data_IF_494453631525
#
_entry.id   IF_494453631525
#
_cell.length_a   1.000
_cell.length_b   1.000
_cell.length_c   1.000
_cell.angle_alpha   90.00
_cell.angle_beta   90.00
_cell.angle_gamma   90.00
#
_symmetry.space_group_name_H-M   'P 1'
#
loop_
_entity.id
_entity.type
_entity.pdbx_description
1 polymer ?
#
# COMPACT_ATOMS: atom_id res chain seq x y z
N UNK A 1 27.19 -12.89 26.93
CA UNK A 1 26.94 -12.50 25.49
C UNK A 1 27.70 -12.56 24.91
N UNK A 2 28.23 -13.71 23.52
CA UNK A 2 29.19 -13.98 22.83
C UNK A 2 28.70 -13.82 21.25
N UNK A 3 28.77 -12.45 20.97
CA UNK A 3 28.28 -12.38 20.00
C UNK A 3 29.59 -12.28 18.64
N UNK A 4 29.94 -13.13 17.93
CA UNK A 4 30.44 -13.24 17.01
C UNK A 4 30.95 -14.30 16.64
N UNK A 5 30.72 -14.99 15.48
CA UNK A 5 31.24 -16.28 14.35
C UNK A 5 32.89 -15.94 14.93
N UNK A 6 33.19 -17.67 15.29
CA UNK A 6 34.33 -17.59 15.91
C UNK A 6 35.75 -16.92 14.24
N UNK A 7 35.48 -17.29 12.71
CA UNK A 7 36.66 -16.88 12.32
C UNK A 7 35.62 -15.93 11.51
N UNK A 8 35.48 -14.81 11.88
CA UNK A 8 35.11 -13.69 10.74
C UNK A 8 36.00 -12.95 9.77
N UNK A 9 36.43 -13.11 8.52
CA UNK A 9 37.65 -12.73 7.68
C UNK A 9 36.76 -11.16 7.44
N UNK A 10 37.03 -10.39 7.79
CA UNK A 10 36.89 -9.07 7.92
C UNK A 10 36.87 -8.56 6.39
N UNK A 11 37.95 -8.90 5.48
CA UNK A 11 38.37 -8.29 4.31
C UNK A 11 37.32 -9.18 3.13
N UNK A 12 37.33 -10.18 3.21
CA UNK A 12 36.50 -10.89 2.69
C UNK A 12 35.23 -10.69 2.31
N UNK A 13 34.23 -10.18 3.71
CA UNK A 13 33.48 -9.71 4.20
C UNK A 13 33.27 -8.39 3.21
N UNK A 14 34.01 -7.43 3.39
CA UNK A 14 34.27 -6.32 2.81
C UNK A 14 34.24 -6.27 1.41
N UNK A 15 35.04 -6.94 0.64
CA UNK A 15 35.22 -7.23 -0.91
C UNK A 15 33.72 -7.98 -1.29
N UNK A 16 32.85 -9.02 -0.26
CA UNK A 16 32.00 -9.35 -1.02
C UNK A 16 31.13 -8.37 -1.11
N UNK A 17 30.83 -7.48 -0.02
CA UNK A 17 29.89 -6.30 -0.12
C UNK A 17 30.14 -4.93 -1.25
N UNK A 18 31.34 -5.12 -1.75
CA UNK A 18 31.80 -4.25 -2.61
C UNK A 18 31.62 -5.25 -4.29
N UNK A 19 31.65 -5.91 -4.25
CA UNK A 19 31.69 -6.56 -5.70
C UNK A 19 29.58 -6.71 -5.40
N UNK A 20 29.00 -6.85 -4.52
CA UNK A 20 27.66 -6.93 -4.58
C UNK A 20 27.32 -5.82 -4.98
N UNK A 21 27.91 -4.55 -4.61
CA UNK A 21 27.51 -3.27 -5.05
C UNK A 21 27.83 -2.93 -6.67
N UNK A 22 28.90 -3.25 -7.07
CA UNK A 22 29.32 -3.12 -8.50
C UNK A 22 28.55 -3.91 -9.19
N UNK A 23 27.93 -5.21 -8.67
CA UNK A 23 26.35 -5.71 -9.45
C UNK A 23 25.43 -5.11 -9.37
N UNK A 24 24.76 -4.46 -8.52
CA UNK A 24 23.51 -3.54 -8.45
C UNK A 24 23.99 -2.84 -9.16
N UNK A 25 24.84 -1.82 -9.26
CA UNK A 25 25.03 -0.55 -9.99
C UNK A 25 25.05 -1.18 -11.78
N UNK A 26 25.74 -2.17 -12.24
CA UNK A 26 25.36 -3.29 -13.40
C UNK A 26 24.02 -3.15 -13.79
N UNK A 27 23.87 -3.86 -12.87
CA UNK A 27 22.09 -4.09 -13.02
C UNK A 27 21.13 -2.93 -13.34
N UNK A 28 21.44 -2.03 -12.36
CA UNK A 28 20.85 -0.92 -12.54
C UNK A 28 21.04 0.07 -14.05
N UNK A 29 22.38 -0.35 -14.07
CA UNK A 29 22.41 0.85 -15.77
C UNK A 29 21.36 -0.26 -16.40
N UNK A 30 21.74 -1.51 -16.61
CA UNK A 30 21.07 -2.44 -17.51
C UNK A 30 19.41 -2.36 -17.70
N UNK A 31 18.81 -1.92 -16.18
CA UNK A 31 17.92 -1.43 -16.28
C UNK A 31 17.38 -0.13 -17.20
N UNK A 32 18.26 0.13 -16.89
CA UNK A 32 17.97 2.25 -17.62
C UNK A 32 17.88 2.59 -18.57
N UNK A 33 19.18 1.11 -19.32
CA UNK A 33 19.35 0.88 -21.07
C UNK A 33 17.70 0.36 -21.42
N UNK A 34 16.75 -0.78 -20.92
CA UNK A 34 16.39 -1.20 -21.07
C UNK A 34 14.43 0.08 -21.51
N UNK A 35 14.80 0.39 -20.52
CA UNK A 35 13.83 1.60 -20.04
C UNK A 35 14.00 2.63 -20.89
N UNK A 36 14.95 2.63 -21.35
CA UNK A 36 15.58 3.67 -22.78
C UNK A 36 15.61 3.31 -24.08
N UNK A 37 15.38 2.33 -24.37
CA UNK A 37 15.14 1.35 -25.45
C UNK A 37 13.56 1.29 -25.48
N UNK A 38 12.57 1.06 -24.58
CA UNK A 38 11.36 1.05 -24.55
C UNK A 38 10.82 2.47 -24.88
N UNK A 39 11.24 3.53 -24.02
CA UNK A 39 10.97 4.97 -25.18
C UNK A 39 11.74 5.24 -26.42
N UNK A 40 12.06 5.01 -26.91
CA UNK A 40 12.84 4.73 -28.19
C UNK A 40 11.75 3.98 -29.11
N UNK A 41 11.68 2.62 -28.73
CA UNK A 41 10.51 2.44 -29.50
C UNK A 41 8.93 2.72 -29.69
N UNK A 42 8.56 3.46 -28.70
CA UNK A 42 7.43 3.98 -28.18
C UNK A 42 7.08 5.25 -28.92
N UNK A 43 8.69 6.50 -29.20
CA UNK A 43 8.47 7.41 -29.82
C UNK A 43 8.19 7.03 -31.47
N UNK A 44 9.02 6.17 -31.76
CA UNK A 44 9.25 5.52 -33.23
C UNK A 44 7.80 5.30 -33.39
N UNK A 45 7.12 4.30 -32.78
CA UNK A 45 5.54 3.62 -33.00
C UNK A 45 4.85 5.44 -32.66
N UNK A 46 4.96 6.40 -32.71
CA UNK A 46 4.52 7.63 -32.45
C UNK A 46 3.23 7.68 -31.32
N UNK A 47 3.67 6.65 -30.79
CA UNK A 47 2.98 7.27 -29.39
C UNK A 47 4.24 8.04 -27.78
N UNK A 48 3.81 8.93 -28.25
CA UNK A 48 4.51 10.57 -27.58
C UNK A 48 4.65 9.71 -25.71
N UNK A 49 5.19 10.71 -24.87
CA UNK A 49 5.50 10.03 -23.38
C UNK A 49 4.51 9.99 -22.52
N UNK A 50 3.85 8.58 -22.79
CA UNK A 50 2.87 7.71 -22.12
C UNK A 50 3.28 8.02 -20.43
N UNK A 51 4.40 7.75 -20.35
CA UNK A 51 5.08 7.70 -18.45
C UNK A 51 5.51 9.12 -18.02
N UNK A 52 4.91 10.66 -18.40
CA UNK A 52 5.12 11.42 -17.71
C UNK A 52 4.75 12.74 -18.34
N UNK A 53 3.67 12.95 -19.49
CA UNK A 53 3.42 14.22 -19.64
C UNK A 53 2.23 14.38 -19.22
N UNK A 54 1.51 15.68 -18.46
CA UNK A 54 0.33 16.11 -18.49
C UNK A 54 -0.13 16.25 -19.35
N UNK A 55 -0.52 15.96 -20.32
CA UNK A 55 -1.08 15.89 -21.74
C UNK A 55 -2.02 14.28 -21.96
N UNK A 56 -3.27 14.59 -21.22
CA UNK A 56 -4.14 13.58 -21.29
C UNK A 56 -4.60 13.46 -22.84
N UNK A 57 -4.97 12.08 -23.26
CA UNK A 57 -5.07 11.53 -24.21
C UNK A 57 -6.54 12.55 -24.84
N UNK A 58 -6.87 13.28 -24.30
CA UNK A 58 -8.50 13.63 -23.52
C UNK A 58 -7.91 14.95 -24.22
N UNK A 59 -8.08 15.46 -25.39
CA UNK A 59 -8.31 17.13 -26.08
C UNK A 59 -9.62 17.59 -24.78
N UNK A 60 -9.08 18.42 -24.07
CA UNK A 60 -10.04 19.22 -23.03
C UNK A 60 -10.86 20.25 -24.33
N UNK A 61 -12.09 19.98 -24.53
CA UNK A 61 -12.87 20.45 -25.47
C UNK A 61 -12.40 22.08 -25.05
N UNK A 62 -12.90 23.06 -26.34
CA UNK A 62 -12.90 24.29 -25.54
C UNK A 62 -14.41 25.02 -24.80
N UNK A 63 -14.29 25.59 -24.01
CA UNK A 63 -15.12 25.70 -23.02
C UNK A 63 -16.76 26.30 -23.83
N UNK A 64 -16.18 27.12 -25.14
CA UNK A 64 -17.34 27.41 -25.88
C UNK A 64 -17.94 26.40 -26.54
N UNK A 65 -17.36 25.42 -27.24
CA UNK A 65 -18.38 24.28 -27.39
C UNK A 65 -18.88 23.53 -26.63
N UNK A 66 -19.68 24.00 -25.67
CA UNK A 66 -20.27 22.89 -24.97
C UNK A 66 -21.05 21.92 -25.38
N UNK A 67 -20.67 20.00 -24.75
CA UNK A 67 -21.39 19.38 -25.73
C UNK A 67 -23.14 19.74 -25.56
N UNK A 68 -23.81 18.95 -26.71
CA UNK A 68 -25.05 19.03 -26.84
C UNK A 68 -25.52 18.36 -25.98
N UNK A 69 -25.30 17.30 -25.02
CA UNK A 69 -25.73 16.51 -23.97
C UNK A 69 -25.95 17.08 -22.91
N UNK A 70 -27.33 17.78 -23.38
CA UNK A 70 -28.07 18.34 -21.71
C UNK A 70 -28.81 16.96 -20.94
N UNK A 71 -27.91 17.02 -20.24
CA UNK A 71 -28.52 16.37 -19.03
C UNK A 71 -30.16 16.92 -18.28
N UNK A 72 -31.06 15.81 -18.44
CA UNK A 72 -32.22 16.14 -17.54
C UNK A 72 -31.95 16.92 -16.29
N UNK A 73 -32.08 17.95 -16.00
CA UNK A 73 -32.13 18.53 -14.31
C UNK A 73 -33.23 17.84 -13.43
N UNK A 74 -31.76 16.74 -12.87
CA UNK A 74 -32.42 16.19 -11.73
C UNK A 74 -32.90 16.50 -10.05
N UNK A 75 -33.92 16.59 -9.84
CA UNK A 75 -34.02 17.15 -8.44
C UNK A 75 -33.04 17.31 -7.66
N UNK A 76 -32.32 18.33 -7.02
CA UNK A 76 -31.47 18.65 -5.74
C UNK A 76 -31.84 16.96 -5.02
N UNK A 77 -31.12 16.30 -5.11
CA UNK A 77 -30.89 15.40 -4.10
C UNK A 77 -30.24 15.85 -2.53
N UNK A 78 -31.41 15.36 -1.86
CA UNK A 78 -31.38 15.75 -0.56
C UNK A 78 -29.39 15.23 0.30
N UNK A 79 -28.53 16.37 0.56
CA UNK A 79 -26.90 16.14 1.26
C UNK A 79 -28.26 15.09 1.97
N UNK A 80 -27.23 13.89 2.28
CA UNK A 80 -26.62 12.76 3.27
C UNK A 80 -26.57 13.14 4.20
N UNK A 81 -26.88 13.44 5.42
CA UNK A 81 -26.36 13.34 6.73
C UNK A 81 -25.54 12.13 7.01
N UNK A 82 -24.31 11.89 6.10
CA UNK A 82 -23.69 10.76 6.40
C UNK A 82 -23.11 11.12 7.95
N UNK A 83 -23.36 10.95 9.28
CA UNK A 83 -22.40 11.40 10.17
C UNK A 83 -20.83 10.76 9.75
N UNK A 84 -20.63 11.82 9.77
CA UNK A 84 -18.23 11.75 9.32
C UNK A 84 -18.70 10.58 10.15
N UNK A 85 -17.29 9.69 10.11
CA UNK A 85 -17.03 8.56 10.75
C UNK A 85 -16.45 9.00 12.49
N UNK A 86 -17.48 9.10 13.06
CA UNK A 86 -16.74 9.72 14.27
C UNK A 86 -15.40 9.46 14.55
N UNK A 87 -14.54 10.27 14.56
CA UNK A 87 -13.39 10.01 14.86
C UNK A 87 -13.21 9.70 16.28
N UNK A 88 -12.37 8.85 16.68
CA UNK A 88 -12.21 7.92 18.04
C UNK A 88 -11.27 9.06 18.74
N UNK A 89 -12.09 9.75 20.24
CA UNK A 89 -11.38 10.82 20.84
C UNK A 89 -9.63 10.33 21.13
N UNK A 90 -9.02 11.11 21.01
CA UNK A 90 -7.28 11.03 20.88
C UNK A 90 -7.21 10.17 22.46
N UNK A 91 -7.77 10.44 23.43
CA UNK A 91 -7.60 9.28 24.58
C UNK A 91 -7.92 8.28 24.29
N UNK A 92 -8.88 7.76 23.61
CA UNK A 92 -8.44 6.04 23.57
C UNK A 92 -7.24 5.59 22.96
N UNK A 93 -6.78 4.76 23.62
CA UNK A 93 -5.73 4.06 22.99
C UNK A 93 -6.19 3.35 21.28
N UNK A 94 -5.67 3.80 20.96
CA UNK A 94 -5.44 3.73 18.80
C UNK A 94 -4.47 2.91 19.43
N UNK A 95 -5.63 1.39 18.79
CA UNK A 95 -4.82 0.24 18.53
C UNK A 95 -3.86 0.37 17.67
N UNK A 96 -2.81 -0.22 17.68
CA UNK A 96 -0.94 0.46 17.41
C UNK A 96 -1.85 0.21 15.52
N UNK A 97 -1.31 0.96 14.71
CA UNK A 97 -1.97 0.60 13.44
C UNK A 97 -0.50 -0.18 12.63
N UNK A 98 0.50 -0.64 13.62
CA UNK A 98 1.54 -1.46 13.40
C UNK A 98 2.08 -1.91 14.64
N UNK A 99 1.72 -3.41 15.20
CA UNK A 99 2.82 -3.42 15.90
C UNK A 99 3.94 -5.03 15.71
N UNK A 100 5.29 -4.74 16.18
CA UNK A 100 6.10 -5.27 15.91
C UNK A 100 5.95 -6.70 16.72
N UNK A 101 5.68 -7.77 16.18
CA UNK A 101 5.70 -9.27 17.02
C UNK A 101 7.03 -9.86 16.20
N UNK A 102 7.54 -10.29 17.38
CA UNK A 102 9.07 -11.52 16.24
C UNK A 102 9.72 -10.92 15.66
N UNK A 103 10.16 -9.55 15.70
CA UNK A 103 10.80 -8.82 14.27
C UNK A 103 9.94 -8.65 13.08
N UNK A 104 8.71 -8.92 13.13
CA UNK A 104 8.27 -8.23 12.05
C UNK A 104 6.91 -7.35 12.40
N UNK A 105 7.27 -6.56 11.33
CA UNK A 105 5.47 -5.03 11.92
C UNK A 105 4.77 -5.90 11.04
N UNK A 106 3.51 -5.59 11.96
CA UNK A 106 2.23 -6.56 11.39
C UNK A 106 1.37 -5.11 11.79
N UNK A 107 0.68 -4.35 10.49
CA UNK A 107 0.31 -3.12 10.26
C UNK A 107 -1.40 -3.03 10.40
N UNK A 108 -2.15 -4.46 10.10
CA UNK A 108 -3.47 -4.89 10.43
C UNK A 108 -3.93 -5.92 11.06
N UNK A 109 -5.06 -5.77 12.04
CA UNK A 109 -5.27 -7.28 12.17
C UNK A 109 -6.32 -8.12 11.04
N UNK A 110 -5.82 -9.53 10.93
CA UNK A 110 -5.83 -10.39 10.05
C UNK A 110 -7.58 -10.80 9.68
N UNK A 111 -8.06 -9.96 11.39
CA UNK A 111 -9.39 -10.77 11.26
C UNK A 111 -10.37 -9.76 10.27
N UNK A 112 -10.08 -8.72 10.00
CA UNK A 112 -10.26 -7.62 8.62
C UNK A 112 -11.03 -8.35 7.17
N UNK A 113 -9.70 -9.62 7.17
CA UNK A 113 -10.04 -10.54 6.03
C UNK A 113 -11.20 -11.44 6.35
N UNK A 114 -12.04 -11.55 7.58
CA UNK A 114 -13.17 -12.53 7.23
C UNK A 114 -13.13 -13.87 6.76
N UNK A 115 -11.86 -14.28 6.74
CA UNK A 115 -11.44 -15.39 6.38
C UNK A 115 -11.95 -17.20 6.94
N UNK A 116 -12.43 -16.73 7.72
CA UNK A 116 -12.60 -17.57 9.09
C UNK A 116 -11.77 -18.19 9.65
N UNK A 117 -10.05 -17.38 9.97
CA UNK A 117 -9.03 -18.07 10.60
C UNK A 117 -8.72 -16.60 11.78
N UNK A 118 -10.29 -15.91 12.19
CA UNK A 118 -9.57 -15.17 13.57
C UNK A 118 -9.12 -15.17 14.67
N UNK A 119 -9.12 -16.55 14.75
CA UNK A 119 -8.88 -17.46 15.89
C UNK A 119 -7.01 -17.46 16.10
N UNK A 120 -6.66 -17.50 14.77
CA UNK A 120 -5.04 -17.43 14.82
C UNK A 120 -4.48 -15.93 14.61
N UNK A 121 -5.33 -15.13 14.81
CA UNK A 121 -4.77 -13.59 14.94
C UNK A 121 -3.46 -13.35 15.56
N UNK A 122 -2.40 -13.22 15.63
CA UNK A 122 -1.11 -13.03 16.27
C UNK A 122 -1.17 -11.92 16.82
N UNK A 123 -2.18 -11.01 16.65
CA UNK A 123 -2.17 -9.81 17.54
C UNK A 123 -2.83 -10.29 18.94
N UNK A 124 -1.83 -9.95 20.50
CA UNK A 124 -1.88 -10.13 21.24
C UNK A 124 -4.07 -9.37 21.73
N UNK A 125 -4.23 -8.26 21.53
CA UNK A 125 -5.69 -7.70 21.44
C UNK A 125 -6.64 -8.94 21.15
N UNK A 126 -6.30 -10.00 19.91
CA UNK A 126 -7.36 -10.90 19.62
C UNK A 126 -6.83 -12.11 19.82
N UNK A 127 -5.89 -12.95 20.09
CA UNK A 127 -5.89 -14.42 20.92
C UNK A 127 -6.57 -14.66 22.01
N UNK A 128 -7.53 -15.12 21.71
CA UNK A 128 -8.37 -15.79 23.19
C UNK A 128 -9.68 -15.03 23.40
N UNK A 129 -9.76 -13.77 22.88
CA UNK A 129 -11.50 -13.23 22.36
C UNK A 129 -12.68 -14.46 21.83
N UNK A 130 -13.90 -14.22 22.52
CA UNK A 130 -14.91 -14.90 22.48
C UNK A 130 -15.86 -14.47 21.01
N UNK A 131 -15.29 -12.71 20.75
CA UNK A 131 -16.04 -12.50 19.79
C UNK A 131 -15.11 -12.45 18.30
N UNK A 132 -14.28 -13.10 18.49
CA UNK A 132 -13.26 -13.31 17.13
C UNK A 132 -13.93 -15.17 16.60
N UNK A 133 -14.16 -16.03 17.92
CA UNK A 133 -14.30 -17.31 17.65
C UNK A 133 -16.37 -17.03 17.17
N UNK A 134 -17.13 -16.44 17.96
CA UNK A 134 -17.99 -16.78 17.44
C UNK A 134 -19.06 -16.12 16.48
N UNK A 135 -18.79 -15.14 16.42
CA UNK A 135 -18.60 -14.19 14.86
C UNK A 135 -18.22 -13.69 13.71
N UNK A 136 -19.00 -14.46 12.27
CA UNK A 136 -17.79 -13.76 11.36
C UNK A 136 -17.48 -12.81 11.16
N UNK A 137 -18.19 -11.58 11.71
CA UNK A 137 -17.40 -10.04 11.57
C UNK A 137 -16.96 -10.38 13.10
N UNK A 138 -15.65 -9.81 13.04
CA UNK A 138 -14.37 -9.36 13.92
C UNK A 138 -14.83 -8.30 14.55
N UNK A 139 -15.38 -8.55 15.63
CA UNK A 139 -15.70 -7.33 16.49
C UNK A 139 -14.27 -6.96 17.90
N UNK A 140 -13.32 -7.22 17.02
CA UNK A 140 -12.17 -7.05 17.81
C UNK A 140 -11.68 -5.33 17.42
N UNK A 141 -11.49 -4.37 18.45
CA UNK A 141 -11.16 -3.65 18.36
C UNK A 141 -10.03 -2.88 17.15
N UNK A 142 -8.82 -3.86 17.12
CA UNK A 142 -7.79 -3.80 16.29
C UNK A 142 -8.63 -3.62 14.76
N UNK A 143 -9.53 -4.54 14.33
CA UNK A 143 -10.18 -4.50 13.11
C UNK A 143 -11.40 -3.84 12.90
N UNK A 144 -11.88 -2.99 13.96
CA UNK A 144 -12.62 -1.62 13.32
C UNK A 144 -14.13 -2.23 13.48
N UNK A 145 -14.53 -3.73 13.80
CA UNK A 145 -15.60 -3.88 13.52
C UNK A 145 -16.25 -3.86 14.98
N UNK A 146 -15.92 -3.57 15.67
CA UNK A 146 -16.48 -3.08 17.12
C UNK A 146 -16.86 -1.67 16.93
N UNK A 147 -18.08 -1.22 16.43
CA UNK A 147 -19.01 -0.61 16.95
C UNK A 147 -20.06 0.04 18.07
#
# INVERSE_FOLDING_TARGET
MTSTTPDHDVRQCHDASENRRHLLCRLKCLAQRLDDCDKAALQAAGCGNVLGSKGSRFVTPDPAYRPLITFPEYPARAKYNLNPPQKIPPWEPNSPKSQVIGGYVKNNCDCVRRNGMQDKCVLPQCQGRPLCLTTPIPLCPPSGGAR
#
